data_IF_578931341740
#
_entry.id   IF_578931341740
#
_cell.length_a   1.000
_cell.length_b   1.000
_cell.length_c   1.000
_cell.angle_alpha   90.00
_cell.angle_beta   90.00
_cell.angle_gamma   90.00
#
_symmetry.space_group_name_H-M   'P 1'
#
loop_
_entity.id
_entity.type
_entity.pdbx_description
1 polymer ?
#
# COMPACT_ATOMS: atom_id res chain seq x y z
N UNK A 1 14.15 47.36 9.37
CA UNK A 1 15.03 46.34 8.90
C UNK A 1 15.75 46.17 9.66
N UNK A 2 15.39 44.67 10.21
CA UNK A 2 16.16 43.81 10.98
C UNK A 2 16.28 42.44 10.17
N UNK A 3 17.40 42.47 9.96
CA UNK A 3 17.82 41.11 9.09
C UNK A 3 18.02 39.86 10.00
N UNK A 4 16.82 38.90 10.42
CA UNK A 4 16.94 37.71 11.31
C UNK A 4 18.25 36.96 10.07
N UNK A 5 19.19 36.62 10.34
CA UNK A 5 19.88 35.59 9.89
C UNK A 5 19.36 34.43 10.69
N UNK A 6 18.96 33.09 9.80
CA UNK A 6 18.61 32.23 10.55
C UNK A 6 19.75 31.47 10.11
N UNK A 7 20.25 31.40 11.00
CA UNK A 7 21.84 30.30 11.31
C UNK A 7 21.24 28.72 11.35
N UNK A 8 21.54 28.37 10.44
CA UNK A 8 21.66 26.78 10.79
C UNK A 8 21.79 26.23 12.24
N UNK A 9 21.14 25.92 12.83
CA UNK A 9 21.12 24.72 14.18
C UNK A 9 21.02 23.13 13.71
N UNK A 10 22.27 22.32 13.39
CA UNK A 10 22.77 21.45 13.38
C UNK A 10 22.69 20.84 14.66
N UNK A 11 20.91 20.12 14.87
CA UNK A 11 20.55 19.26 16.30
C UNK A 11 21.01 18.20 15.53
N UNK A 12 22.54 16.94 15.94
CA UNK A 12 22.40 16.22 15.85
C UNK A 12 21.75 15.40 17.26
N UNK A 13 20.83 14.87 17.01
CA UNK A 13 19.64 13.87 17.97
C UNK A 13 20.37 12.96 17.45
N UNK A 14 21.67 12.40 17.81
CA UNK A 14 22.03 10.55 17.46
C UNK A 14 21.64 10.14 18.81
N UNK A 15 20.53 9.94 18.43
CA UNK A 15 20.13 8.25 19.23
C UNK A 15 20.47 7.33 18.19
N UNK A 16 21.57 6.79 19.44
CA UNK A 16 21.94 5.42 18.99
C UNK A 16 21.19 4.36 20.06
N UNK A 17 20.07 3.84 19.19
CA UNK A 17 19.27 2.60 19.38
C UNK A 17 19.85 1.56 18.78
N UNK A 18 20.98 0.88 19.59
CA UNK A 18 21.69 -0.09 19.43
C UNK A 18 20.41 -1.18 18.79
N UNK A 19 20.08 -1.67 18.31
CA UNK A 19 19.02 -3.15 18.24
C UNK A 19 19.24 -3.20 16.35
N UNK A 20 19.84 -3.33 16.19
CA UNK A 20 20.13 -3.91 14.48
C UNK A 20 19.49 -5.68 14.84
N UNK A 21 17.90 -5.47 14.15
CA UNK A 21 17.20 -6.29 13.63
C UNK A 21 17.61 -6.76 12.09
N UNK A 22 18.68 -7.46 11.97
CA UNK A 22 18.62 -8.04 10.63
C UNK A 22 18.22 -8.52 9.48
N UNK A 23 17.87 -7.99 8.22
CA UNK A 23 16.69 -8.66 7.51
C UNK A 23 16.45 -10.24 7.66
N UNK A 24 17.85 -10.82 8.32
CA UNK A 24 18.12 -12.70 8.67
C UNK A 24 17.31 -12.68 9.53
N UNK A 25 16.62 -12.12 10.16
CA UNK A 25 15.83 -12.26 11.44
C UNK A 25 14.42 -12.04 11.27
N UNK A 26 14.06 -12.27 9.97
CA UNK A 26 12.52 -12.68 9.41
C UNK A 26 12.12 -13.59 9.69
N UNK A 27 11.53 -13.74 11.25
CA UNK A 27 11.35 -15.23 11.05
C UNK A 27 11.12 -16.62 9.70
N UNK A 28 11.63 -17.38 9.59
CA UNK A 28 10.87 -18.44 8.76
C UNK A 28 9.65 -18.81 8.82
N UNK A 29 8.44 -17.90 9.34
CA UNK A 29 7.39 -18.23 9.69
C UNK A 29 6.79 -17.13 8.41
N UNK A 30 6.86 -16.36 8.25
CA UNK A 30 6.24 -15.29 7.17
C UNK A 30 5.74 -15.81 5.37
N UNK A 31 4.94 -15.38 5.31
CA UNK A 31 4.74 -16.01 4.09
C UNK A 31 5.44 -14.85 3.61
N UNK A 32 6.28 -15.02 1.92
CA UNK A 32 6.96 -14.24 1.55
C UNK A 32 6.32 -14.17 0.39
N UNK A 33 5.24 -12.79 0.34
CA UNK A 33 4.50 -12.40 -0.38
C UNK A 33 5.38 -11.59 -1.39
N UNK A 34 4.69 -11.19 -2.96
CA UNK A 34 5.39 -11.29 -4.36
C UNK A 34 5.81 -9.76 -4.84
N UNK A 35 5.15 -8.61 -3.86
CA UNK A 35 5.35 -7.63 -3.93
C UNK A 35 6.47 -7.01 -4.52
N UNK A 36 7.44 -7.17 -3.31
CA UNK A 36 8.87 -6.58 -3.59
C UNK A 36 9.43 -7.59 -4.61
N UNK A 37 8.96 -8.75 -5.05
CA UNK A 37 9.09 -9.08 -6.22
C UNK A 37 8.93 -9.01 -7.63
N UNK A 38 7.44 -8.33 -7.70
CA UNK A 38 7.05 -7.35 -9.08
C UNK A 38 7.31 -6.08 -8.89
N UNK A 39 8.22 -5.20 -8.23
CA UNK A 39 8.70 -4.15 -8.06
C UNK A 39 10.24 -3.65 -8.15
N UNK A 40 10.91 -3.47 -9.28
CA UNK A 40 12.16 -3.84 -9.04
C UNK A 40 12.86 -2.08 -8.18
N UNK A 41 13.74 -2.86 -7.44
CA UNK A 41 14.53 -2.18 -6.48
C UNK A 41 13.13 -1.33 -5.26
N UNK A 42 12.20 -1.99 -4.61
CA UNK A 42 11.18 -1.59 -4.08
C UNK A 42 11.98 -1.24 -2.52
N UNK A 43 10.81 -0.61 -1.71
CA UNK A 43 11.33 -0.59 -0.31
C UNK A 43 10.87 -1.92 0.03
N UNK A 44 11.91 -1.58 1.08
CA UNK A 44 11.63 -3.27 1.51
C UNK A 44 10.31 -2.97 2.46
N UNK A 45 9.86 -4.02 2.66
CA UNK A 45 8.49 -4.06 3.42
C UNK A 45 8.49 -4.53 5.08
N UNK A 46 9.67 -4.67 5.51
CA UNK A 46 10.56 -5.38 6.79
C UNK A 46 11.41 -4.51 6.87
N UNK A 47 11.46 -4.69 7.83
CA UNK A 47 12.82 -4.27 8.88
C UNK A 47 12.42 -2.79 9.26
N UNK A 48 13.91 -1.99 9.20
CA UNK A 48 13.98 -0.09 9.40
C UNK A 48 14.12 0.03 8.02
N UNK A 49 13.08 0.84 7.42
CA UNK A 49 13.50 2.21 6.49
C UNK A 49 13.53 3.41 6.71
N UNK A 50 14.29 4.63 6.44
CA UNK A 50 14.72 5.26 6.78
C UNK A 50 14.60 6.09 5.59
N UNK A 51 13.91 7.12 5.94
CA UNK A 51 13.15 8.31 4.21
C UNK A 51 13.94 9.75 4.59
N UNK A 52 14.51 10.09 3.73
CA UNK A 52 14.98 11.43 3.66
C UNK A 52 13.92 12.27 3.30
N UNK A 53 13.39 13.45 3.45
CA UNK A 53 12.27 13.94 3.14
C UNK A 53 12.81 15.43 2.97
N UNK A 54 12.26 15.70 1.64
CA UNK A 54 13.01 17.52 1.36
C UNK A 54 11.92 18.44 0.84
N UNK A 55 11.65 19.07 1.59
CA UNK A 55 10.59 20.84 1.43
C UNK A 55 11.07 21.64 0.63
N UNK A 56 11.04 21.49 -0.29
CA UNK A 56 11.19 21.72 -1.95
C UNK A 56 10.98 23.19 -2.18
N UNK A 57 11.22 24.21 -2.29
CA UNK A 57 10.34 25.76 -2.46
C UNK A 57 11.27 26.37 -4.29
N UNK A 58 10.59 27.38 -4.31
CA UNK A 58 11.39 28.07 -5.98
C UNK A 58 11.76 29.52 -5.47
N UNK A 59 12.51 29.93 -6.19
CA UNK A 59 13.10 31.33 -6.09
C UNK A 59 11.23 32.20 -6.33
N UNK A 60 10.42 31.98 -6.90
CA UNK A 60 9.10 32.72 -7.46
C UNK A 60 8.08 32.10 -6.64
N UNK A 61 8.21 30.91 -5.66
CA UNK A 61 6.77 29.91 -5.36
C UNK A 61 7.93 29.68 -4.16
N UNK A 62 7.15 29.96 -2.81
CA UNK A 62 7.49 29.88 -1.34
C UNK A 62 6.68 29.39 -0.54
N UNK A 63 7.07 28.36 0.02
CA UNK A 63 6.16 27.50 0.96
C UNK A 63 4.98 29.09 2.15
N UNK A 64 4.03 28.86 1.92
CA UNK A 64 2.98 30.12 2.56
C UNK A 64 3.72 30.27 4.27
N UNK A 65 3.39 31.34 4.57
CA UNK A 65 3.94 31.55 5.93
C UNK A 65 2.73 30.61 7.18
N UNK A 66 1.64 29.79 6.64
CA UNK A 66 0.75 28.56 6.88
C UNK A 66 0.95 27.38 7.14
N UNK A 67 2.04 26.82 5.87
CA UNK A 67 2.68 25.79 5.67
C UNK A 67 3.58 25.27 7.30
N UNK A 68 3.11 24.08 7.79
CA UNK A 68 4.28 23.45 8.65
C UNK A 68 5.16 23.57 8.53
N UNK A 69 6.03 23.75 9.85
CA UNK A 69 7.60 23.89 9.86
C UNK A 69 8.02 22.06 10.00
N UNK A 70 9.63 21.92 9.21
CA UNK A 70 10.47 20.88 9.04
C UNK A 70 10.42 20.26 10.10
N UNK A 71 10.21 20.79 11.47
CA UNK A 71 9.50 19.59 12.96
C UNK A 71 8.53 19.19 12.65
N UNK A 72 7.44 20.03 12.61
CA UNK A 72 5.99 19.84 12.54
C UNK A 72 5.87 18.33 11.60
N UNK A 73 6.62 18.73 10.20
CA UNK A 73 6.49 17.96 9.61
C UNK A 73 7.00 16.61 9.76
N UNK A 74 8.11 16.24 10.08
CA UNK A 74 8.90 15.50 10.64
C UNK A 74 7.80 14.26 11.78
N UNK A 75 7.45 15.35 12.60
CA UNK A 75 6.07 14.63 13.73
C UNK A 75 5.16 14.05 13.09
N UNK A 76 4.81 14.52 11.96
CA UNK A 76 3.49 14.17 11.08
C UNK A 76 3.79 12.83 10.51
N UNK A 77 5.13 12.64 10.11
CA UNK A 77 5.73 11.16 9.46
C UNK A 77 6.07 10.51 9.91
N UNK A 78 7.27 10.80 11.20
CA UNK A 78 7.99 9.69 11.83
C UNK A 78 7.65 9.86 13.49
N UNK A 79 6.58 10.66 14.02
CA UNK A 79 6.07 10.85 15.35
C UNK A 79 6.00 9.35 15.89
N UNK A 80 5.63 9.45 17.12
CA UNK A 80 5.17 8.01 17.73
C UNK A 80 3.93 7.78 17.55
N UNK A 81 2.93 9.17 17.79
CA UNK A 81 1.34 8.94 17.64
C UNK A 81 0.82 9.59 16.21
N UNK A 82 -0.35 8.91 15.64
CA UNK A 82 -0.63 9.97 14.52
C UNK A 82 0.22 10.59 13.53
N UNK A 83 0.83 9.25 12.88
CA UNK A 83 2.00 9.80 12.23
C UNK A 83 2.15 8.62 11.26
N UNK A 84 2.56 8.66 9.51
CA UNK A 84 2.56 7.84 8.89
C UNK A 84 3.62 6.56 9.59
N UNK A 85 4.92 6.56 10.50
CA UNK A 85 5.48 5.65 11.07
C UNK A 85 4.47 4.61 11.80
N UNK A 86 3.49 5.54 12.62
CA UNK A 86 2.56 5.10 13.42
C UNK A 86 1.64 4.09 12.59
N UNK A 87 1.55 4.39 11.50
CA UNK A 87 0.33 4.08 10.43
C UNK A 87 1.30 2.44 9.61
N UNK A 88 1.98 2.69 9.55
CA UNK A 88 3.45 1.81 8.90
C UNK A 88 3.65 0.25 9.70
N UNK A 89 3.73 0.83 11.16
CA UNK A 89 4.00 0.00 12.16
C UNK A 89 2.74 -0.89 12.48
N UNK A 90 1.34 -0.33 12.67
CA UNK A 90 0.47 -0.62 12.94
C UNK A 90 -0.36 -1.81 11.88
N UNK A 91 -0.10 -1.09 10.87
CA UNK A 91 -0.42 -2.16 9.39
C UNK A 91 0.55 -3.08 9.66
N UNK A 92 1.70 -2.93 9.40
CA UNK A 92 2.41 -4.10 9.66
C UNK A 92 2.65 -5.21 10.64
N UNK A 93 1.83 -4.87 11.62
CA UNK A 93 2.14 -5.76 13.10
C UNK A 93 3.52 -5.48 13.39
N UNK A 94 4.17 -3.89 13.93
CA UNK A 94 5.06 -3.50 14.14
C UNK A 94 6.39 -4.54 13.28
N UNK A 95 6.35 -5.05 12.05
CA UNK A 95 7.08 -5.93 11.17
C UNK A 95 8.13 -4.91 10.22
N UNK A 96 7.72 -3.65 10.19
CA UNK A 96 8.11 -1.74 9.52
C UNK A 96 8.03 -1.18 10.39
N UNK A 97 9.44 -0.51 10.59
CA UNK A 97 9.56 0.67 10.96
C UNK A 97 10.51 1.51 10.23
N UNK A 98 9.54 2.60 10.17
CA UNK A 98 9.20 3.64 9.40
C UNK A 98 10.60 5.01 10.08
N UNK A 99 11.45 5.66 9.57
CA UNK A 99 12.10 6.90 10.38
C UNK A 99 12.49 7.66 9.45
N UNK A 100 12.59 8.91 9.18
CA UNK A 100 13.77 9.92 8.53
C UNK A 100 13.76 11.07 9.24
N UNK A 101 14.03 11.90 8.47
CA UNK A 101 14.39 13.72 8.64
C UNK A 101 14.38 14.18 7.44
N UNK A 102 13.61 15.69 8.32
CA UNK A 102 13.01 16.76 7.11
C UNK A 102 14.06 17.61 6.57
N UNK A 103 14.29 17.76 5.45
CA UNK A 103 15.23 19.14 4.75
C UNK A 103 14.63 19.98 4.36
N UNK A 104 15.05 21.12 4.50
CA UNK A 104 14.44 22.59 3.95
C UNK A 104 15.59 22.37 2.49
N UNK A 105 14.74 23.21 1.19
CA UNK A 105 15.53 23.44 0.16
C UNK A 105 15.12 24.37 -0.81
N UNK A 106 15.96 25.57 -0.93
CA UNK A 106 15.50 26.45 -2.32
C UNK A 106 15.62 25.91 -3.36
N UNK A 107 15.08 26.10 -4.53
CA UNK A 107 15.68 25.10 -6.03
C UNK A 107 16.24 26.40 -6.69
N UNK A 108 17.32 26.03 -7.32
CA UNK A 108 18.10 26.90 -8.15
C UNK A 108 17.23 28.20 -9.35
N UNK A 109 16.11 27.21 -9.47
CA UNK A 109 15.54 27.66 -10.69
C UNK A 109 13.92 28.20 -10.42
N UNK A 110 13.32 28.56 -11.19
CA UNK A 110 12.20 28.69 -10.91
C UNK A 110 11.11 27.61 -11.29
N UNK A 111 10.05 27.52 -10.41
CA UNK A 111 9.27 26.20 -10.79
C UNK A 111 8.93 25.93 -12.15
N UNK A 112 8.64 26.83 -12.80
CA UNK A 112 8.12 26.66 -14.64
C UNK A 112 9.51 26.17 -15.08
N UNK A 113 10.68 26.21 -14.86
CA UNK A 113 11.68 25.59 -15.02
C UNK A 113 11.25 24.23 -14.95
N UNK A 114 11.15 23.42 -14.08
CA UNK A 114 11.27 21.75 -13.77
C UNK A 114 9.97 21.13 -13.67
N UNK A 115 8.79 22.42 -13.85
CA UNK A 115 7.44 21.61 -14.25
C UNK A 115 7.02 21.25 -15.91
N UNK A 116 8.27 21.37 -16.71
CA UNK A 116 8.38 20.81 -17.68
C UNK A 116 8.82 18.89 -17.81
N UNK A 117 7.84 18.35 -18.49
CA UNK A 117 7.88 17.17 -18.35
C UNK A 117 9.46 16.30 -18.49
N UNK A 118 10.02 15.65 -17.50
CA UNK A 118 11.29 14.83 -17.59
C UNK A 118 12.37 16.04 -16.79
N UNK A 119 11.47 17.11 -16.48
CA UNK A 119 12.65 17.89 -15.17
C UNK A 119 12.34 17.85 -13.78
N UNK A 120 11.49 16.78 -13.48
CA UNK A 120 11.52 16.09 -12.34
C UNK A 120 12.75 15.58 -11.62
N UNK A 121 12.91 14.66 -12.42
CA UNK A 121 14.65 14.21 -11.78
C UNK A 121 15.95 15.47 -11.92
N UNK A 122 15.73 15.86 -12.93
CA UNK A 122 17.02 17.02 -12.46
C UNK A 122 16.42 17.98 -11.08
N UNK A 123 14.98 18.31 -10.84
CA UNK A 123 14.77 18.38 -9.56
C UNK A 123 15.22 17.46 -8.32
N UNK A 124 15.05 16.17 -8.54
CA UNK A 124 15.34 15.05 -7.43
C UNK A 124 16.96 15.36 -7.59
N UNK A 125 17.84 14.73 -8.44
CA UNK A 125 18.89 15.14 -8.24
C UNK A 125 19.54 16.42 -7.96
N UNK A 126 19.06 17.71 -8.24
CA UNK A 126 19.77 18.98 -7.95
C UNK A 126 19.56 19.14 -6.22
N UNK A 127 18.26 18.63 -5.82
CA UNK A 127 18.16 18.37 -3.69
C UNK A 127 19.19 17.28 -3.49
N UNK A 128 19.17 16.21 -4.27
CA UNK A 128 19.94 15.02 -3.62
C UNK A 128 21.52 15.67 -3.71
N UNK A 129 21.58 15.68 -4.32
CA UNK A 129 22.99 16.67 -4.25
C UNK A 129 23.45 17.69 -3.84
N UNK A 130 22.53 19.18 -3.35
CA UNK A 130 22.80 19.60 -2.59
C UNK A 130 22.99 18.89 -0.88
N UNK A 131 22.61 17.96 -0.83
CA UNK A 131 23.05 17.67 0.63
C UNK A 131 23.90 16.36 0.77
N UNK A 132 24.76 15.82 -0.28
CA UNK A 132 26.04 15.40 -0.46
C UNK A 132 26.97 15.62 0.21
N UNK A 133 27.48 14.77 1.49
CA UNK A 133 28.43 15.51 2.07
C UNK A 133 27.99 15.79 3.50
N UNK A 134 26.53 16.38 3.34
CA UNK A 134 25.35 16.73 4.71
C UNK A 134 25.01 14.85 5.48
N UNK A 135 24.15 14.49 4.41
CA UNK A 135 23.99 12.98 4.20
C UNK A 135 24.69 11.77 3.46
N UNK A 136 24.87 10.38 4.23
CA UNK A 136 26.00 9.67 4.26
C UNK A 136 24.41 8.34 3.03
N UNK A 137 24.45 8.44 1.89
CA UNK A 137 23.16 7.82 1.34
C UNK A 137 23.05 6.56 1.71
N UNK A 138 24.25 5.47 1.59
CA UNK A 138 24.34 4.58 2.52
C UNK A 138 23.31 3.98 3.40
N UNK A 139 23.08 5.23 4.21
CA UNK A 139 22.03 5.24 5.36
C UNK A 139 20.87 4.67 4.91
N UNK A 140 20.44 4.90 3.92
CA UNK A 140 19.22 4.66 3.18
C UNK A 140 18.89 3.77 2.44
N UNK A 141 20.24 2.39 2.21
CA UNK A 141 19.92 1.05 1.84
C UNK A 141 19.46 0.10 2.79
N UNK A 142 18.50 -0.01 3.21
CA UNK A 142 18.30 -0.89 4.76
C UNK A 142 18.13 -2.65 3.89
N UNK A 143 18.30 -2.80 2.81
CA UNK A 143 18.22 -4.13 2.23
C UNK A 143 19.99 -4.25 1.76
N UNK A 144 20.72 -3.47 1.39
CA UNK A 144 22.18 -3.59 0.88
C UNK A 144 22.05 -3.68 -0.68
N UNK A 145 20.65 -3.64 -1.44
CA UNK A 145 20.33 -3.95 -3.00
C UNK A 145 21.81 -3.12 -3.83
N UNK A 146 21.64 -1.55 -3.35
CA UNK A 146 22.58 -0.59 -3.73
C UNK A 146 21.75 0.62 -4.38
N UNK A 147 20.70 0.85 -4.11
CA UNK A 147 19.43 1.39 -3.93
C UNK A 147 19.20 2.24 -2.66
N UNK A 148 19.04 3.41 -2.62
CA UNK A 148 18.17 4.27 -1.92
C UNK A 148 16.73 3.98 -1.22
N UNK A 149 16.01 3.28 -0.73
CA UNK A 149 14.92 2.54 -0.48
C UNK A 149 13.92 3.66 -0.83
N UNK A 150 13.61 4.81 -0.32
CA UNK A 150 12.75 6.10 -0.89
C UNK A 150 13.39 6.72 -0.54
N UNK A 151 12.94 8.05 -1.53
CA UNK A 151 12.91 9.69 -0.96
C UNK A 151 11.73 10.64 -1.34
N UNK A 152 11.38 11.35 -0.66
CA UNK A 152 10.26 12.11 -0.70
C UNK A 152 10.57 13.82 -0.86
N UNK A 153 9.91 14.30 -2.02
CA UNK A 153 9.65 15.75 -2.17
C UNK A 153 8.24 16.31 -1.66
N UNK A 154 8.40 17.33 -0.90
CA UNK A 154 7.21 17.87 -0.65
C UNK A 154 7.16 19.29 -1.33
N UNK A 155 6.97 19.48 -2.42
CA UNK A 155 7.22 20.84 -3.16
C UNK A 155 5.75 22.27 -2.71
N UNK A 156 6.69 23.30 -2.89
CA UNK A 156 5.87 24.67 -2.75
C UNK A 156 4.94 24.41 -4.06
N UNK A 157 3.76 25.17 -3.62
CA UNK A 157 3.07 25.62 -5.19
C UNK A 157 1.57 24.00 -5.00
N UNK A 158 0.37 24.98 -5.18
CA UNK A 158 -0.84 24.06 -5.24
C UNK A 158 -1.05 23.84 -6.91
N UNK A 159 -1.27 22.75 -7.34
CA UNK A 159 -2.14 22.68 -8.66
C UNK A 159 -1.47 22.38 -9.81
N UNK A 160 -0.65 22.45 -9.70
CA UNK A 160 0.41 22.71 -11.16
C UNK A 160 1.48 21.88 -11.47
N UNK A 161 2.20 21.64 -10.49
CA UNK A 161 3.03 20.62 -10.67
C UNK A 161 2.99 18.93 -11.31
N UNK A 162 2.23 18.54 -10.21
CA UNK A 162 2.03 17.04 -10.18
C UNK A 162 0.55 16.62 -10.17
N UNK A 163 0.53 16.12 -10.03
CA UNK A 163 -1.28 15.08 -9.87
C UNK A 163 -1.61 15.06 -8.43
N UNK A 164 -1.08 15.87 -7.19
CA UNK A 164 -1.11 15.93 -6.22
C UNK A 164 -0.13 14.96 -5.64
N UNK A 165 -0.64 13.60 -4.76
CA UNK A 165 0.93 13.33 -4.30
C UNK A 165 0.60 11.78 -5.06
N UNK A 166 2.49 11.48 -5.33
CA UNK A 166 2.53 10.58 -6.68
C UNK A 166 4.07 9.54 -6.01
N UNK A 167 3.38 8.32 -5.94
CA UNK A 167 5.23 7.27 -6.06
C UNK A 167 5.41 7.39 -7.76
N UNK A 168 6.82 7.56 -8.00
CA UNK A 168 7.40 7.50 -9.27
C UNK A 168 9.09 6.80 -8.97
N UNK A 169 9.11 6.93 -9.62
CA UNK A 169 10.71 5.79 -10.67
C UNK A 169 11.68 7.26 -11.17
N UNK A 170 12.64 6.75 -10.67
CA UNK A 170 13.63 7.36 -11.09
C UNK A 170 14.54 6.53 -12.19
N UNK A 171 14.44 7.02 -13.90
CA UNK A 171 14.95 6.39 -14.91
C UNK A 171 16.86 6.72 -15.38
N UNK A 172 17.09 7.32 -14.90
CA UNK A 172 18.94 7.77 -14.43
C UNK A 172 19.37 6.70 -13.71
N UNK A 173 19.91 5.69 -14.52
CA UNK A 173 20.80 4.86 -13.80
C UNK A 173 22.24 5.01 -13.43
N UNK A 174 22.45 6.27 -14.36
CA UNK A 174 23.89 6.80 -14.15
C UNK A 174 24.32 7.60 -12.97
N UNK A 175 23.14 7.82 -12.45
CA UNK A 175 23.29 8.90 -11.27
C UNK A 175 23.50 7.89 -9.22
N UNK A 176 24.34 8.34 -9.05
CA UNK A 176 24.24 7.88 -8.02
C UNK A 176 25.34 8.72 -6.82
N UNK A 177 25.02 8.55 -5.52
CA UNK A 177 25.82 9.36 -4.29
C UNK A 177 25.71 8.43 -3.44
N UNK A 178 27.12 8.34 -2.50
CA UNK A 178 28.14 7.66 -1.49
C UNK A 178 28.04 6.33 -1.92
N UNK A 179 27.81 5.60 -3.29
CA UNK A 179 27.84 4.44 -4.33
C UNK A 179 26.33 3.99 -3.99
N UNK A 180 25.39 4.23 -3.81
CA UNK A 180 23.78 4.38 -3.97
C UNK A 180 23.66 4.93 -4.91
N UNK A 181 22.65 4.10 -5.79
CA UNK A 181 21.12 4.56 -6.92
C UNK A 181 20.20 5.31 -6.02
N UNK A 182 19.09 5.79 -6.83
CA UNK A 182 18.09 6.24 -6.35
C UNK A 182 16.90 5.60 -7.45
N UNK A 183 16.04 4.89 -7.05
CA UNK A 183 15.25 4.20 -7.71
C UNK A 183 13.52 5.13 -7.50
N UNK A 184 12.75 4.59 -6.77
CA UNK A 184 11.62 5.15 -5.98
C UNK A 184 11.78 6.52 -5.01
N UNK A 185 10.76 7.03 -5.65
CA UNK A 185 10.58 9.07 -4.59
C UNK A 185 9.19 8.98 -4.90
N UNK A 186 8.71 9.45 -3.61
CA UNK A 186 7.46 10.22 -3.49
C UNK A 186 7.49 11.95 -3.75
N UNK A 187 6.85 12.21 -4.46
CA UNK A 187 6.58 13.97 -4.84
C UNK A 187 4.99 14.26 -4.41
N UNK A 188 5.23 15.27 -3.53
CA UNK A 188 3.85 15.68 -3.01
C UNK A 188 3.88 17.59 -3.12
N UNK A 189 3.10 17.56 -3.63
CA UNK A 189 2.74 18.91 -4.18
C UNK A 189 1.75 19.97 -3.33
N UNK A 190 0.70 19.09 -2.55
CA UNK A 190 0.39 19.75 -1.11
C UNK A 190 0.96 20.23 -0.41
N UNK A 191 0.68 21.31 -0.18
CA UNK A 191 1.48 21.69 0.96
C UNK A 191 0.79 21.68 2.12
N UNK A 192 2.05 21.17 3.22
CA UNK A 192 1.38 20.85 4.45
C UNK A 192 0.72 21.34 5.83
N UNK A 193 -0.58 21.75 5.78
CA UNK A 193 -1.03 22.80 6.51
C UNK A 193 -1.58 21.82 7.52
N UNK A 194 -1.38 22.32 8.77
CA UNK A 194 -2.15 21.87 10.24
C UNK A 194 -3.83 21.04 9.57
N UNK A 195 -4.42 21.95 9.07
CA UNK A 195 -5.83 21.31 9.03
C UNK A 195 -5.87 20.56 7.86
N UNK A 196 -4.75 20.06 7.24
CA UNK A 196 -5.07 18.59 6.25
C UNK A 196 -3.90 17.68 6.73
N UNK A 197 -3.49 17.42 7.75
CA UNK A 197 -2.61 16.69 8.45
C UNK A 197 -3.08 14.96 8.27
N UNK A 198 -4.06 14.68 8.96
CA UNK A 198 -4.74 13.14 8.36
C UNK A 198 -5.20 13.15 6.63
N UNK A 199 -5.43 14.32 6.25
CA UNK A 199 -5.69 13.49 4.72
C UNK A 199 -4.08 13.21 4.08
N UNK A 200 -3.26 14.30 4.27
CA UNK A 200 -1.51 14.27 4.11
C UNK A 200 -0.67 12.97 4.31
N UNK A 201 -1.18 12.67 5.66
CA UNK A 201 -0.75 11.15 6.00
C UNK A 201 -1.45 10.10 5.14
N UNK A 202 -2.35 10.23 4.96
CA UNK A 202 -3.39 9.40 4.19
C UNK A 202 -2.68 8.69 2.96
N UNK A 203 -2.65 10.06 2.08
CA UNK A 203 -1.97 9.97 0.90
C UNK A 203 -0.65 9.12 0.74
N UNK A 204 0.59 10.02 1.68
CA UNK A 204 1.73 9.39 2.01
C UNK A 204 1.67 7.79 2.30
N UNK A 205 0.99 7.46 3.20
CA UNK A 205 0.97 5.60 3.57
C UNK A 205 0.18 5.07 1.69
N UNK A 206 -0.52 5.50 0.90
CA UNK A 206 -0.86 5.19 -0.03
C UNK A 206 0.51 5.23 -1.00
N UNK A 207 0.79 6.09 -1.10
CA UNK A 207 1.96 6.72 -2.43
C UNK A 207 3.53 5.57 -2.12
N UNK A 208 3.80 5.62 -0.49
CA UNK A 208 4.77 4.32 -0.01
C UNK A 208 4.26 3.11 0.18
N UNK A 209 2.97 2.40 -0.24
CA UNK A 209 2.58 1.45 -0.52
C UNK A 209 3.12 0.95 -1.79
N UNK A 210 3.02 1.93 -3.09
CA UNK A 210 3.46 1.72 -4.19
C UNK A 210 5.00 1.83 -4.27
N UNK A 211 5.56 2.28 -3.17
CA UNK A 211 6.88 1.77 -3.24
C UNK A 211 7.47 0.70 -2.76
N UNK A 212 6.57 0.03 -1.97
CA UNK A 212 6.62 -1.48 -1.69
C UNK A 212 6.06 -2.22 -2.49
N UNK A 213 5.84 -2.07 -3.93
CA UNK A 213 5.53 -2.75 -5.17
C UNK A 213 3.64 -2.91 -4.73
N UNK A 214 2.55 -2.53 -4.06
CA UNK A 214 1.71 -2.53 -3.95
C UNK A 214 1.06 -1.84 -5.11
N UNK A 215 0.19 -2.51 -6.04
CA UNK A 215 -0.69 -1.59 -7.32
C UNK A 215 -1.68 -1.01 -6.77
N UNK A 216 -2.21 -0.10 -7.62
CA UNK A 216 -3.64 0.35 -7.34
C UNK A 216 -4.83 -0.70 -7.41
N UNK A 217 -6.14 -0.40 -6.25
CA UNK A 217 -7.04 -1.40 -6.72
C UNK A 217 -8.22 -0.69 -7.43
N UNK A 218 -8.49 0.99 -7.48
CA UNK A 218 -8.97 1.83 -8.39
C UNK A 218 -8.89 1.01 -10.03
N UNK A 219 -9.71 1.81 -10.82
CA UNK A 219 -9.95 1.76 -12.17
C UNK A 219 -9.65 3.04 -12.33
N UNK A 220 -7.89 3.05 -13.52
CA UNK A 220 -7.58 4.33 -13.87
C UNK A 220 -8.87 4.92 -15.04
N UNK A 221 -9.91 4.65 -15.24
CA UNK A 221 -11.16 5.22 -16.50
C UNK A 221 -11.58 6.15 -16.08
N UNK A 222 -11.11 7.19 -16.98
CA UNK A 222 -11.85 8.54 -16.25
C UNK A 222 -13.03 8.89 -16.93
N UNK A 223 -14.11 8.09 -17.64
CA UNK A 223 -15.15 7.57 -18.47
C UNK A 223 -16.25 7.34 -17.38
N UNK A 224 -15.27 6.49 -16.43
CA UNK A 224 -16.09 5.75 -15.86
C UNK A 224 -17.10 6.60 -14.44
N UNK A 225 -18.20 6.46 -14.20
CA UNK A 225 -18.93 6.57 -12.72
C UNK A 225 -17.72 6.44 -11.50
N UNK A 226 -17.86 6.89 -10.42
CA UNK A 226 -17.17 6.75 -9.45
C UNK A 226 -17.51 5.51 -8.77
N UNK A 227 -18.37 5.13 -8.46
CA UNK A 227 -18.86 3.71 -8.06
C UNK A 227 -18.02 2.54 -8.69
N UNK A 228 -17.70 3.02 -10.32
CA UNK A 228 -17.23 1.90 -11.24
C UNK A 228 -15.82 2.07 -11.12
N UNK A 229 -15.07 2.99 -10.58
CA UNK A 229 -13.73 2.86 -10.16
C UNK A 229 -13.18 2.14 -8.87
N UNK A 230 -14.04 2.49 -7.71
CA UNK A 230 -13.61 1.41 -6.72
C UNK A 230 -13.78 0.11 -6.59
N UNK A 231 -13.22 -0.72 -6.73
CA UNK A 231 -13.38 -2.22 -6.82
C UNK A 231 -13.59 -2.47 -4.87
N UNK A 232 -13.41 -1.75 -4.07
CA UNK A 232 -13.65 -2.28 -2.91
C UNK A 232 -14.15 -1.24 -2.04
N UNK A 233 -14.88 -0.35 -2.31
CA UNK A 233 -15.87 0.98 -1.62
C UNK A 233 -15.29 1.57 -0.86
N UNK A 234 -13.75 1.88 -1.55
CA UNK A 234 -13.09 3.10 -0.71
C UNK A 234 -12.69 2.96 0.69
N UNK A 235 -12.62 1.34 1.24
CA UNK A 235 -11.99 1.04 2.19
C UNK A 235 -10.75 0.15 2.61
N UNK A 236 -9.86 0.54 2.05
CA UNK A 236 -8.73 -0.04 1.65
C UNK A 236 -7.28 0.73 1.06
N UNK A 237 -6.21 0.96 1.92
CA UNK A 237 -5.44 1.90 1.33
C UNK A 237 -5.02 1.97 -0.16
N UNK A 238 -5.27 1.09 -1.08
CA UNK A 238 -4.91 1.19 -2.15
C UNK A 238 -5.96 0.76 -3.10
N UNK A 239 -7.16 1.40 -2.56
CA UNK A 239 -7.96 1.73 -3.18
C UNK A 239 -8.31 3.40 -3.23
N UNK A 240 -8.91 3.65 -2.31
CA UNK A 240 -9.52 5.42 -2.11
C UNK A 240 -8.68 5.86 -0.80
N UNK A 241 -7.42 5.45 -0.45
CA UNK A 241 -6.76 6.12 0.95
C UNK A 241 -7.01 5.52 1.65
N UNK A 242 -8.17 5.94 2.67
CA UNK A 242 -8.82 5.20 3.81
C UNK A 242 -9.00 4.08 4.05
N UNK A 243 -8.62 4.11 5.63
CA UNK A 243 -8.46 2.65 6.49
C UNK A 243 -7.25 1.86 6.35
N UNK A 244 -6.75 0.95 6.53
CA UNK A 244 -5.89 0.49 6.97
C UNK A 244 -5.32 -0.56 5.40
N UNK A 245 -3.93 -1.62 5.09
CA UNK A 245 -4.33 -2.37 4.00
C UNK A 245 -5.16 -3.79 4.03
N UNK A 246 -5.47 -4.01 3.45
CA UNK A 246 -6.81 -5.18 3.68
C UNK A 246 -5.69 -6.45 3.83
N UNK A 247 -6.25 -7.63 4.42
CA UNK A 247 -5.34 -9.12 4.24
C UNK A 247 -4.58 -9.11 3.04
N UNK A 248 -5.04 -8.74 2.05
CA UNK A 248 -4.74 -8.99 0.99
C UNK A 248 -3.41 -8.50 0.69
N UNK A 249 -3.33 -7.20 0.73
CA UNK A 249 -2.11 -6.33 0.43
C UNK A 249 -0.71 -6.66 1.77
N UNK A 250 -1.33 -6.89 2.87
CA UNK A 250 -0.46 -6.91 3.82
C UNK A 250 0.00 -8.75 3.63
N UNK A 251 -0.75 -9.54 2.99
CA UNK A 251 -0.16 -11.19 2.40
C UNK A 251 0.94 -10.94 1.10
N UNK A 252 0.27 -10.08 0.21
CA UNK A 252 1.27 -9.17 -0.56
C UNK A 252 3.09 -8.62 -0.43
N UNK A 253 2.62 -8.15 0.92
CA UNK A 253 4.07 -7.05 1.29
C UNK A 253 4.71 -8.24 2.67
N UNK A 254 4.26 -9.58 2.85
CA UNK A 254 4.49 -10.69 3.48
C UNK A 254 4.53 -10.22 5.42
N UNK A 255 3.62 -9.73 5.57
CA UNK A 255 3.45 -9.73 6.88
C UNK A 255 2.40 -10.53 7.37
N UNK A 256 2.24 -11.63 6.93
CA UNK A 256 1.25 -12.71 7.36
C UNK A 256 2.50 -13.63 7.26
N UNK A 257 1.91 -14.70 8.46
CA UNK A 257 2.51 -16.12 8.68
C UNK A 257 1.92 -16.86 8.49
N UNK A 258 2.27 -18.28 8.07
CA UNK A 258 1.94 -19.03 7.48
C UNK A 258 0.63 -20.03 8.51
N UNK A 259 0.58 -19.47 9.30
CA UNK A 259 -0.89 -20.01 10.35
C UNK A 259 -1.70 -18.90 10.25
N UNK A 260 -1.60 -18.00 9.72
CA UNK A 260 -2.80 -16.84 9.72
C UNK A 260 -3.04 -16.71 8.84
N UNK A 261 -2.73 -17.51 7.54
CA UNK A 261 -3.13 -17.24 6.23
C UNK A 261 -3.73 -18.79 6.21
N UNK A 262 -4.86 -18.89 6.63
CA UNK A 262 -5.70 -20.45 6.30
C UNK A 262 -6.38 -20.56 5.25
N UNK A 263 -5.53 -21.49 4.13
CA UNK A 263 -6.21 -22.43 2.73
C UNK A 263 -7.78 -23.47 3.26
N UNK A 264 -8.60 -22.84 2.84
CA UNK A 264 -9.64 -23.68 2.99
C UNK A 264 -9.58 -24.79 2.22
N UNK A 265 -9.59 -26.03 1.90
CA UNK A 265 -9.32 -27.64 1.41
C UNK A 265 -10.13 -28.26 1.71
N UNK A 266 -11.56 -27.92 1.34
CA UNK A 266 -12.71 -28.65 0.90
C UNK A 266 -13.38 -29.36 2.60
N UNK A 267 -14.85 -29.87 2.21
CA UNK A 267 -15.36 -30.13 3.12
C UNK A 267 -16.44 -29.15 4.05
N UNK A 268 -16.72 -29.80 4.98
CA UNK A 268 -17.27 -28.87 6.50
C UNK A 268 -15.98 -27.94 7.26
N UNK A 269 -16.04 -27.05 7.36
CA UNK A 269 -14.55 -26.30 7.97
C UNK A 269 -15.51 -25.28 8.65
N UNK A 270 -15.03 -25.17 10.37
CA UNK A 270 -14.86 -23.72 10.86
C UNK A 270 -13.94 -22.77 10.96
N UNK A 271 -13.49 -21.77 11.22
CA UNK A 271 -12.98 -20.59 11.46
C UNK A 271 -13.22 -19.64 12.50
N UNK A 272 -12.34 -19.40 13.29
CA UNK A 272 -12.56 -18.56 14.26
C UNK A 272 -11.03 -17.17 13.71
N UNK A 273 -11.43 -16.01 13.49
CA UNK A 273 -10.54 -14.84 12.89
C UNK A 273 -10.29 -13.63 13.94
N UNK A 274 -9.24 -13.30 13.72
CA UNK A 274 -8.25 -11.84 14.51
C UNK A 274 -8.93 -11.03 13.75
N UNK A 275 -9.02 -9.92 14.37
CA UNK A 275 -9.40 -8.32 14.08
C UNK A 275 -8.26 -8.28 13.07
N UNK A 276 -8.69 -7.38 11.86
CA UNK A 276 -7.13 -7.52 11.05
C UNK A 276 -6.93 -5.94 11.07
N UNK A 277 -7.08 -5.46 11.86
CA UNK A 277 -5.82 -4.43 12.83
C UNK A 277 -5.24 -4.67 13.90
N UNK A 278 -5.52 -5.42 14.11
CA UNK A 278 -4.66 -6.31 16.06
C UNK A 278 -3.39 -7.64 15.10
N UNK A 279 -3.99 -8.28 14.25
CA UNK A 279 -3.26 -9.45 14.13
C UNK A 279 -3.38 -10.00 12.43
N UNK A 280 -2.61 -10.52 11.68
CA UNK A 280 -3.03 -11.39 10.60
C UNK A 280 -3.51 -12.71 11.02
N UNK A 281 -5.05 -12.64 9.87
CA UNK A 281 -5.81 -13.83 10.40
C UNK A 281 -6.92 -13.63 9.00
N UNK A 282 -6.63 -14.39 8.18
CA UNK A 282 -7.32 -14.64 6.68
C UNK A 282 -8.09 -15.98 6.67
N UNK A 283 -8.99 -16.27 5.49
CA UNK A 283 -8.86 -17.58 4.93
C UNK A 283 -9.23 -16.99 3.91
N UNK A 284 -8.66 -18.03 2.98
CA UNK A 284 -8.41 -18.47 1.39
C UNK A 284 -9.38 -19.65 0.61
N UNK A 285 -9.71 -18.73 -0.32
CA UNK A 285 -10.81 -20.19 -0.80
C UNK A 285 -10.31 -20.29 -2.41
N UNK A 286 -9.35 -21.17 -2.55
CA UNK A 286 -8.99 -20.46 -4.14
C UNK A 286 -10.17 -21.48 -5.02
N UNK A 287 -10.11 -21.07 -6.33
CA UNK A 287 -10.82 -22.06 -7.34
C UNK A 287 -11.00 -23.47 -7.41
N UNK A 288 -9.79 -23.41 -7.04
CA UNK A 288 -9.30 -25.23 -7.47
C UNK A 288 -8.91 -26.09 -6.10
N UNK A 289 -9.39 -25.44 -5.08
CA UNK A 289 -8.86 -26.13 -3.56
C UNK A 289 -8.93 -27.65 -3.49
N UNK A 290 -7.96 -28.03 -2.68
CA UNK A 290 -7.65 -29.39 -2.83
C UNK A 290 -6.58 -29.65 -1.27
N UNK A 291 -6.62 -31.01 -0.87
CA UNK A 291 -6.12 -30.99 0.42
C UNK A 291 -4.66 -30.84 0.15
N UNK A 292 -3.84 -30.32 1.27
CA UNK A 292 -2.91 -29.97 1.58
C UNK A 292 -2.20 -28.84 1.05
N UNK A 293 -2.97 -27.71 0.29
CA UNK A 293 -2.72 -26.62 -0.28
C UNK A 293 -2.38 -25.44 0.84
N UNK A 294 -1.33 -24.60 0.65
CA UNK A 294 -1.02 -23.95 1.78
C UNK A 294 -1.22 -22.17 1.06
N UNK A 295 -0.99 -20.93 1.87
CA UNK A 295 -1.21 -20.16 1.30
C UNK A 295 -0.45 -19.51 -0.23
N UNK A 296 0.97 -19.95 -0.28
CA UNK A 296 1.79 -19.97 -1.15
C UNK A 296 1.86 -20.75 -2.43
N UNK A 297 0.45 -21.72 -2.09
CA UNK A 297 0.16 -22.41 -3.34
C UNK A 297 -1.02 -21.38 -4.18
N UNK A 298 -1.48 -20.39 -3.51
CA UNK A 298 -2.67 -19.69 -4.01
C UNK A 298 -2.14 -17.85 -3.99
N UNK A 299 -2.01 -17.48 -3.36
CA UNK A 299 -2.04 -16.28 -3.28
C UNK A 299 -1.66 -15.31 -4.50
N UNK A 300 -1.23 -15.96 -5.43
CA UNK A 300 -0.97 -15.54 -6.69
C UNK A 300 -1.88 -15.93 -7.66
N UNK A 301 -3.17 -16.04 -7.46
CA UNK A 301 -4.36 -16.81 -8.01
C UNK A 301 -5.66 -16.01 -7.71
N UNK A 302 -6.38 -16.71 -8.87
CA UNK A 302 -8.05 -16.54 -8.27
C UNK A 302 -8.23 -17.18 -6.66
N UNK A 303 -8.82 -16.30 -6.01
CA UNK A 303 -9.48 -16.89 -4.60
C UNK A 303 -10.61 -16.32 -4.07
N UNK A 304 -11.02 -16.23 -3.04
CA UNK A 304 -11.91 -15.34 -1.94
C UNK A 304 -11.27 -15.17 -0.91
N UNK A 305 -10.82 -13.80 -0.31
CA UNK A 305 -10.68 -13.82 1.13
C UNK A 305 -11.06 -13.51 1.82
N UNK A 306 -11.30 -13.82 2.88
CA UNK A 306 -12.03 -13.74 4.14
C UNK A 306 -11.15 -13.31 5.42
N UNK A 307 -11.63 -11.88 5.94
CA UNK A 307 -11.23 -11.12 6.77
C UNK A 307 -11.86 -10.89 7.79
N UNK A 308 -12.17 -10.43 9.46
CA UNK A 308 -12.38 -9.65 10.31
C UNK A 308 -12.23 -8.42 10.79
N UNK A 309 -12.77 -7.58 10.15
CA UNK A 309 -12.42 -5.79 10.41
C UNK A 309 -13.24 -5.51 11.79
N UNK A 310 -12.21 -4.59 12.54
CA UNK A 310 -12.93 -3.92 13.85
C UNK A 310 -12.16 -2.37 13.62
N UNK A 311 -13.17 -1.35 13.95
CA UNK A 311 -12.99 -0.01 14.54
C UNK A 311 -11.96 -0.06 15.22
N UNK A 312 -10.77 -0.29 14.84
CA UNK A 312 -9.46 -0.34 15.74
C UNK A 312 -8.07 0.41 15.42
N UNK A 313 -7.40 1.16 15.71
CA UNK A 313 -6.17 1.34 15.11
C UNK A 313 -6.31 2.11 13.76
N UNK A 314 -5.51 1.79 12.63
CA UNK A 314 -5.91 2.53 10.93
C UNK A 314 -7.33 2.45 10.66
N UNK A 315 -8.33 1.69 11.41
CA UNK A 315 -9.53 1.21 10.62
C UNK A 315 -10.33 1.72 11.43
N UNK A 316 -10.00 2.96 12.49
CA UNK A 316 -10.88 3.42 13.87
C UNK A 316 -11.81 4.26 13.15
N UNK A 317 -11.38 5.30 11.69
CA UNK A 317 -12.43 5.94 11.30
C UNK A 317 -13.16 5.49 10.03
N UNK A 318 -12.26 4.54 8.98
CA UNK A 318 -13.17 3.78 8.08
C UNK A 318 -13.96 2.78 7.97
N UNK A 319 -14.04 2.62 9.69
CA UNK A 319 -15.69 1.18 9.36
C UNK A 319 -16.63 2.39 9.64
N UNK A 320 -17.67 2.51 8.68
CA UNK A 320 -18.86 2.85 9.33
C UNK A 320 -19.29 2.42 10.61
N UNK A 321 -20.19 3.40 11.09
CA UNK A 321 -20.99 3.05 12.48
C UNK A 321 -20.42 2.24 13.74
N UNK A 322 -18.51 2.32 13.44
CA UNK A 322 -17.58 1.41 14.68
C UNK A 322 -18.15 0.25 14.01
N UNK A 323 -19.01 -0.28 13.37
CA UNK A 323 -19.08 -1.99 13.07
C UNK A 323 -18.20 -2.80 13.04
N UNK A 324 -18.09 -3.78 13.64
CA UNK A 324 -17.33 -4.84 12.99
C UNK A 324 -18.24 -5.98 12.54
N UNK A 325 -17.37 -6.21 11.18
CA UNK A 325 -17.93 -7.30 10.77
C UNK A 325 -16.72 -8.32 9.59
N UNK A 326 -17.68 -9.36 9.46
CA UNK A 326 -16.61 -10.26 8.38
C UNK A 326 -16.71 -9.01 6.39
N UNK A 327 -15.67 -9.41 6.12
CA UNK A 327 -15.54 -9.05 5.06
C UNK A 327 -14.68 -10.08 3.92
N UNK A 328 -15.35 -10.38 2.36
CA UNK A 328 -15.27 -11.38 1.82
C UNK A 328 -14.44 -10.64 0.41
N UNK A 329 -13.56 -10.80 -0.07
CA UNK A 329 -13.02 -10.12 -0.83
C UNK A 329 -12.83 -10.96 -2.61
N UNK A 330 -13.07 -10.89 -3.28
CA UNK A 330 -12.80 -12.19 -4.40
C UNK A 330 -11.64 -11.30 -5.21
N UNK A 331 -10.74 -12.19 -5.28
CA UNK A 331 -8.79 -11.64 -5.78
C UNK A 331 -8.94 -12.47 -7.15
N UNK A 332 -8.05 -11.72 -7.79
CA UNK A 332 -7.40 -12.30 -9.02
C UNK A 332 -6.01 -11.44 -9.49
N UNK A 333 -5.10 -12.43 -8.43
CA UNK A 333 -3.73 -11.49 -8.31
C UNK A 333 -2.73 -12.57 -9.18
N UNK A 334 -3.28 -13.14 -10.47
CA UNK A 334 -2.42 -13.73 -11.09
C UNK A 334 -1.63 -12.12 -12.18
N UNK A 335 -0.10 -12.97 -11.75
CA UNK A 335 0.95 -12.58 -12.52
C UNK A 335 1.23 -12.30 -13.98
N UNK A 336 1.36 -11.67 -14.61
CA UNK A 336 2.12 -11.54 -16.18
C UNK A 336 3.45 -11.02 -16.11
N UNK A 337 4.21 -11.11 -17.12
CA UNK A 337 5.21 -10.31 -18.08
C UNK A 337 4.80 -9.72 -18.71
N UNK A 338 5.14 -8.40 -18.69
CA UNK A 338 5.08 -7.47 -19.99
C UNK A 338 5.89 -8.05 -21.13
N UNK A 339 5.01 -7.14 -22.25
CA UNK A 339 4.91 -8.01 -23.72
C UNK A 339 6.45 -7.62 -24.20
N UNK A 340 7.49 -7.02 -23.78
CA UNK A 340 9.03 -6.54 -24.01
C UNK A 340 9.82 -7.64 -23.01
N UNK A 341 8.96 -8.34 -22.20
CA UNK A 341 9.97 -9.61 -21.28
C UNK A 341 10.96 -8.95 -20.17
N UNK A 342 10.47 -7.59 -19.86
CA UNK A 342 11.29 -7.10 -18.40
C UNK A 342 10.50 -7.35 -17.29
N UNK A 343 9.38 -6.76 -16.83
CA UNK A 343 9.12 -6.41 -15.86
C UNK A 343 7.38 -7.75 -15.65
N UNK A 344 7.46 -8.28 -14.39
CA UNK A 344 6.45 -8.84 -14.15
C UNK A 344 5.02 -8.17 -13.10
N UNK A 345 4.17 -8.20 -13.03
CA UNK A 345 2.73 -7.36 -12.70
C UNK A 345 1.50 -7.94 -12.57
N UNK A 346 1.03 -7.27 -11.55
CA UNK A 346 -0.47 -7.89 -11.24
C UNK A 346 -1.27 -7.72 -12.47
N UNK A 347 -2.13 -8.80 -13.43
CA UNK A 347 -2.57 -8.87 -14.39
C UNK A 347 -3.69 -8.27 -14.97
N UNK A 348 -4.28 -7.78 -13.83
CA UNK A 348 -5.80 -7.10 -13.28
C UNK A 348 -5.38 -5.51 -12.19
N UNK A 349 -4.48 -5.15 -12.49
CA UNK A 349 -4.27 -3.85 -11.56
C UNK A 349 -5.15 -2.82 -12.52
N UNK A 350 -4.76 -1.60 -12.08
CA UNK A 350 -6.03 -0.44 -12.57
C UNK A 350 -5.44 0.42 -13.86
N UNK A 351 -3.85 -0.18 -13.93
CA UNK A 351 -2.99 0.29 -15.20
C UNK A 351 -3.24 -0.98 -16.10
N UNK A 352 -3.06 -1.73 -15.93
CA UNK A 352 -3.24 -3.59 -16.88
C UNK A 352 -5.27 -3.15 -17.97
N UNK A 353 -6.28 -2.58 -16.75
CA UNK A 353 -7.12 -2.53 -16.83
C UNK A 353 -7.44 -1.62 -18.11
N UNK A 354 -6.80 -0.17 -18.47
CA UNK A 354 -6.56 0.39 -19.15
C UNK A 354 -6.34 -0.02 -20.56
N UNK A 355 -5.27 -0.95 -21.07
CA UNK A 355 -4.80 -1.35 -21.71
C UNK A 355 -5.90 -2.37 -22.25
N UNK A 356 -6.02 -3.09 -21.38
CA UNK A 356 -6.73 -4.54 -21.88
C UNK A 356 -8.42 -4.54 -21.74
N UNK A 357 -8.96 -4.09 -23.18
CA UNK A 357 -10.48 -4.25 -23.00
C UNK A 357 -11.18 -5.75 -22.89
N UNK A 358 -10.34 -6.50 -22.41
CA UNK A 358 -10.77 -7.89 -23.40
C UNK A 358 -11.65 -8.53 -22.01
N UNK A 359 -10.79 -8.03 -20.61
CA UNK A 359 -11.44 -8.70 -19.59
C UNK A 359 -11.73 -7.80 -18.32
N UNK A 360 -12.40 -6.76 -19.29
CA UNK A 360 -13.14 -5.78 -18.50
C UNK A 360 -14.15 -5.98 -17.58
N UNK A 361 -14.31 -7.19 -16.64
CA UNK A 361 -14.31 -7.68 -15.55
C UNK A 361 -14.02 -8.01 -14.13
N UNK A 362 -12.81 -8.33 -14.34
CA UNK A 362 -11.87 -8.93 -13.94
C UNK A 362 -10.72 -7.90 -12.93
N UNK A 363 -10.60 -8.20 -12.16
CA UNK A 363 -9.77 -6.95 -10.90
C UNK A 363 -9.37 -7.84 -9.93
N UNK A 364 -8.02 -7.39 -9.35
CA UNK A 364 -7.40 -7.68 -8.80
C UNK A 364 -7.63 -8.33 -7.11
N UNK A 365 -8.61 -7.13 -6.94
CA UNK A 365 -9.28 -7.46 -5.44
C UNK A 365 -10.80 -6.63 -5.80
N UNK A 366 -11.66 -7.48 -5.29
CA UNK A 366 -13.29 -6.53 -5.50
C UNK A 366 -13.74 -7.05 -3.95
N UNK A 367 -14.75 -6.33 -3.79
CA UNK A 367 -15.55 -6.66 -2.47
C UNK A 367 -16.73 -7.60 -2.92
N UNK A 368 -16.86 -8.65 -2.29
CA UNK A 368 -18.04 -9.40 -2.21
C UNK A 368 -19.63 -8.27 -1.63
N UNK A 369 -20.95 -8.54 -2.16
CA UNK A 369 -21.57 -7.62 -1.31
C UNK A 369 -21.92 -5.97 -1.51
N UNK A 370 -21.87 -5.75 -3.23
CA UNK A 370 -22.22 -4.69 -2.97
C UNK A 370 -22.31 -3.56 -2.03
N UNK A 371 -21.96 -2.44 -1.58
CA UNK A 371 -22.38 -2.18 -0.76
C UNK A 371 -21.41 -1.85 0.78
N UNK A 372 -21.39 -1.72 1.99
CA UNK A 372 -20.46 -1.97 3.01
C UNK A 372 -19.53 -2.86 3.18
N UNK A 373 -20.18 -4.32 2.66
CA UNK A 373 -19.34 -5.44 2.64
C UNK A 373 -19.05 -6.19 3.79
N UNK A 374 -20.30 -5.54 4.78
CA UNK A 374 -19.82 -5.98 6.31
C UNK A 374 -21.07 -7.14 6.17
N UNK A 375 -20.78 -8.79 6.70
CA UNK A 375 -21.34 -9.56 6.87
C UNK A 375 -21.56 -9.83 8.67
N UNK A 376 -22.64 -10.29 8.91
CA UNK A 376 -22.63 -10.55 10.98
C UNK A 376 -23.30 -11.65 10.88
N UNK A 377 -23.28 -11.75 12.59
CA UNK A 377 -23.77 -13.44 12.59
C UNK A 377 -25.02 -13.19 12.52
N UNK A 378 -25.21 -14.79 11.71
CA UNK A 378 -26.50 -15.08 10.75
C UNK A 378 -26.62 -15.19 9.58
N UNK A 379 -26.00 -14.13 9.25
CA UNK A 379 -25.95 -13.93 7.86
C UNK A 379 -25.11 -14.98 7.16
N UNK A 380 -25.99 -15.83 5.52
CA UNK A 380 -25.51 -16.85 5.08
C UNK A 380 -24.84 -15.95 3.69
N UNK A 381 -23.73 -16.53 2.93
CA UNK A 381 -23.27 -15.89 2.07
C UNK A 381 -23.09 -17.30 0.77
N UNK A 382 -23.99 -17.47 0.01
CA UNK A 382 -24.16 -18.77 -0.95
C UNK A 382 -24.01 -17.63 -2.70
N UNK A 383 -24.62 -18.29 -3.72
CA UNK A 383 -24.53 -17.58 -5.14
C UNK A 383 -25.55 -16.57 -5.39
N UNK A 384 -26.24 -16.60 -4.58
CA UNK A 384 -27.81 -15.14 -4.37
C UNK A 384 -26.88 -14.13 -4.11
N UNK A 385 -25.50 -14.00 -3.36
CA UNK A 385 -24.87 -12.98 -2.95
C UNK A 385 -24.16 -12.46 -3.94
N UNK A 386 -24.31 -10.96 -4.79
CA UNK A 386 -23.67 -10.38 -5.62
C UNK A 386 -21.84 -10.38 -5.71
N UNK A 387 -21.10 -10.63 -6.19
CA UNK A 387 -19.58 -10.89 -6.43
C UNK A 387 -19.11 -12.34 -6.32
N UNK A 388 -20.36 -13.21 -5.45
CA UNK A 388 -19.35 -14.58 -4.85
C UNK A 388 -19.87 -15.39 -5.51
N UNK A 389 -19.04 -15.38 -6.95
CA UNK A 389 -19.05 -16.19 -8.32
C UNK A 389 -17.63 -16.21 -8.62
N UNK A 390 -17.34 -17.52 -9.27
CA UNK A 390 -15.56 -17.24 -10.72
C UNK A 390 -15.97 -16.83 -11.16
N UNK A 391 -15.10 -15.83 -11.65
CA UNK A 391 -14.99 -15.44 -13.28
C UNK A 391 -15.19 -16.38 -14.34
N UNK A 392 -15.80 -16.54 -15.49
CA UNK A 392 -16.23 -16.97 -16.54
C UNK A 392 -15.13 -17.01 -17.37
N UNK A 393 -14.75 -17.40 -18.99
CA UNK A 393 -13.54 -16.91 -19.89
C UNK A 393 -13.50 -15.69 -20.31
N UNK A 394 -14.64 -14.87 -19.91
CA UNK A 394 -14.93 -13.11 -20.45
C UNK A 394 -14.83 -12.20 -19.10
N UNK A 395 -13.95 -12.98 -18.25
CA UNK A 395 -14.10 -12.01 -16.90
C UNK A 395 -15.14 -11.86 -16.12
N UNK A 396 -16.70 -12.55 -15.98
CA UNK A 396 -17.59 -11.91 -15.87
C UNK A 396 -17.74 -13.36 -14.66
N UNK A 397 -18.52 -12.74 -13.58
CA UNK A 397 -18.64 -13.34 -12.03
C UNK A 397 -19.69 -14.48 -12.01
N UNK A 398 -19.71 -15.42 -13.03
CA UNK A 398 -20.90 -16.25 -13.29
C UNK A 398 -20.77 -17.86 -12.84
N UNK A 399 -19.92 -17.99 -12.45
CA UNK A 399 -19.12 -19.54 -12.26
C UNK A 399 -19.80 -19.98 -10.71
N UNK A 400 -20.38 -20.52 -10.36
CA UNK A 400 -21.21 -20.75 -9.03
C UNK A 400 -20.21 -21.38 -8.11
N UNK A 401 -19.76 -21.21 -7.29
CA UNK A 401 -18.89 -21.04 -5.79
C UNK A 401 -19.43 -22.83 -5.91
N UNK A 402 -20.47 -23.03 -5.84
CA UNK A 402 -20.39 -24.65 -4.84
C UNK A 402 -20.34 -24.02 -3.31
N UNK A 403 -20.44 -23.32 -2.80
CA UNK A 403 -20.14 -23.04 -1.25
C UNK A 403 -20.94 -22.12 -0.74
N UNK A 404 -21.29 -22.93 0.79
CA UNK A 404 -22.21 -21.74 1.62
C UNK A 404 -20.92 -21.57 2.53
N UNK A 405 -20.97 -20.19 2.59
CA UNK A 405 -20.38 -19.77 3.89
C UNK A 405 -21.36 -18.57 5.08
N UNK A 406 -21.52 -18.85 6.50
CA UNK A 406 -22.05 -19.06 7.45
C UNK A 406 -21.55 -18.15 8.26
N UNK A 407 -21.82 -16.97 8.71
CA UNK A 407 -21.41 -16.25 9.98
C UNK A 407 -22.16 -16.56 11.39
N UNK A 408 -21.39 -17.74 11.69
CA UNK A 408 -21.91 -18.07 12.99
C UNK A 408 -21.14 -17.34 14.56
N UNK A 409 -20.78 -15.99 14.50
CA UNK A 409 -20.30 -15.82 15.60
C UNK A 409 -19.73 -13.81 14.84
N UNK A 410 -19.31 -13.23 16.06
CA UNK A 410 -18.66 -12.05 15.21
C UNK A 410 -17.63 -12.29 14.09
N UNK A 411 -16.53 -13.16 15.25
CA UNK A 411 -15.47 -13.43 14.02
C UNK A 411 -15.29 -14.70 13.80
N UNK A 412 -16.19 -15.97 13.44
CA UNK A 412 -16.69 -16.55 13.32
C UNK A 412 -17.21 -17.51 12.07
N UNK A 413 -16.90 -17.97 11.22
CA UNK A 413 -17.41 -18.53 9.82
C UNK A 413 -17.33 -20.06 10.24
N UNK A 414 -18.07 -20.40 9.03
CA UNK A 414 -18.38 -21.83 9.06
C UNK A 414 -18.25 -22.60 7.37
N UNK A 415 -17.80 -22.56 6.37
CA UNK A 415 -17.68 -23.03 5.26
C UNK A 415 -18.31 -24.52 4.97
N UNK A 416 -19.10 -24.64 4.03
CA UNK A 416 -19.45 -26.18 3.32
C UNK A 416 -19.67 -25.62 1.86
N UNK A 417 -19.54 -27.20 1.67
CA UNK A 417 -19.81 -27.14 0.00
C UNK A 417 -22.20 -27.28 -0.02
N UNK A 418 -22.13 -26.91 -0.71
CA UNK A 418 -23.87 -27.10 -1.07
C UNK A 418 -23.65 -28.68 -1.72
N UNK A 419 -24.50 -29.48 -1.34
CA UNK A 419 -24.70 -31.04 -1.94
C UNK A 419 -25.06 -30.69 -3.32
N UNK A 420 -24.35 -30.75 -4.19
CA UNK A 420 -24.77 -31.41 -5.32
C UNK A 420 -25.79 -32.33 -5.27
N UNK A 421 -27.15 -31.74 -6.07
CA UNK A 421 -27.96 -32.79 -5.81
C UNK A 421 -28.31 -33.71 -6.92
N UNK A 422 -27.91 -34.95 -6.26
CA UNK A 422 -28.42 -36.33 -6.66
C UNK A 422 -29.09 -36.00 -7.98
N UNK A 423 -28.93 -35.89 -9.04
CA UNK A 423 -29.61 -36.47 -10.30
C UNK A 423 -29.78 -37.88 -9.93
N UNK A 424 -30.91 -38.39 -9.67
CA UNK A 424 -31.20 -39.60 -9.44
C UNK A 424 -31.50 -40.25 -11.21
#
# INVERSE_FOLDING_TARGET
MLHIKRTAAVISAVMCFSGCVNAADIGSENIIGPANELAEHSTPSVGQVRMPVFMVDFPDERFSDEAVSEEELSDWLFGETDSMAEFEKNASYSQLELSGSVFYYTAKQNMSYYKTFGNYEELAEEVLSAFDGELNYSDFDSDNDGYADVFTMTIAGQDDFFYGCQATWYDDTDFSLDGEHFYYYIVNDAQPYAENKEYFIQEMCHEFGHCMGLADYYKYDADSDFEAMNGIAGTEKMDEMEGDYSQFSKLMLGWLKSDEAKVYTGGKKSYKLSSSAEKGSCVLIPVNYKKGMSAEDVYTGEYFLIQYDTAEKNMKNAIPDNESGIRIFHIDAEICEDEYGGDSYFKYNGFSQYYDTTHTGRRIIRLVNDGNGYFHKGDVIDSSVSGFAWYDENGRETIGTGLIIKVTGDSRITISQTKTGGSK
#
